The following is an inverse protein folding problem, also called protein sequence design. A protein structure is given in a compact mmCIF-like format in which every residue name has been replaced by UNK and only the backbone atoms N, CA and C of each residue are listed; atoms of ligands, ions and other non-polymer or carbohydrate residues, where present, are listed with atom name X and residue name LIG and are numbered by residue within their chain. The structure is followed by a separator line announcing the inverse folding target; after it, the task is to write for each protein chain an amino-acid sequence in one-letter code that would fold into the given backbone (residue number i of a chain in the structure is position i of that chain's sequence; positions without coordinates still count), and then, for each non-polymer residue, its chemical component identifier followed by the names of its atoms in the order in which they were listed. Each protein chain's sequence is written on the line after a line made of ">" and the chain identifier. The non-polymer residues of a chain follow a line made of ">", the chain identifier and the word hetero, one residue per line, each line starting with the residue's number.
data_IF_402509608788
#
_entry.id   IF_402509608788
#
_cell.length_a   1.000
_cell.length_b   1.000
_cell.length_c   1.000
_cell.angle_alpha   90.00
_cell.angle_beta   90.00
_cell.angle_gamma   90.00
#
_symmetry.space_group_name_H-M   'P 1'
#
loop_
_entity.id
_entity.type
_entity.pdbx_description
1 polymer ?
#
# COMPACT_ATOMS: atom_id res chain seq x y z
N UNK A 1 -27.41 -6.61 -3.27
CA UNK A 1 -26.39 -5.89 -3.65
C UNK A 1 -26.57 -4.55 -2.92
N UNK A 2 -25.71 -3.70 -2.29
CA UNK A 2 -26.51 -2.26 -1.92
C UNK A 2 -26.07 -1.29 -2.61
N UNK A 3 -26.64 -0.33 -3.06
CA UNK A 3 -26.67 0.53 -3.96
C UNK A 3 -26.28 2.15 -3.81
N UNK A 4 -26.14 2.70 -3.79
CA UNK A 4 -26.54 4.48 -3.22
C UNK A 4 -25.94 5.45 -4.12
N UNK A 5 -27.25 6.61 -4.20
CA UNK A 5 -27.36 7.34 -5.61
C UNK A 5 -26.01 7.81 -5.61
N UNK A 6 -25.46 8.37 -4.73
CA UNK A 6 -24.31 9.23 -4.70
C UNK A 6 -23.11 8.30 -4.07
N UNK A 7 -21.47 9.15 -3.72
CA UNK A 7 -20.81 8.99 -3.24
C UNK A 7 -21.04 9.50 -1.72
N UNK A 8 -21.73 10.64 -1.52
CA UNK A 8 -22.14 11.32 -0.36
C UNK A 8 -23.16 10.86 0.49
N UNK A 9 -23.99 10.20 -0.53
CA UNK A 9 -25.06 9.02 0.56
C UNK A 9 -24.31 8.13 1.23
N UNK A 10 -23.63 7.25 0.27
CA UNK A 10 -22.29 6.12 0.63
C UNK A 10 -21.65 6.43 2.08
N UNK A 11 -21.18 8.11 1.84
CA UNK A 11 -20.30 8.05 3.05
C UNK A 11 -21.17 8.84 4.44
N UNK A 12 -22.78 9.33 4.11
CA UNK A 12 -23.42 9.19 5.27
C UNK A 12 -24.23 7.76 5.63
N UNK A 13 -24.29 6.65 5.08
CA UNK A 13 -24.38 5.68 5.31
C UNK A 13 -23.94 4.50 5.94
N UNK A 14 -22.33 4.97 5.65
CA UNK A 14 -21.58 4.57 6.71
C UNK A 14 -20.93 4.76 7.67
N UNK A 15 -21.47 6.23 7.92
CA UNK A 15 -21.30 7.44 9.40
C UNK A 15 -19.84 7.50 9.45
N UNK A 16 -18.83 7.87 8.06
CA UNK A 16 -17.74 7.86 7.97
C UNK A 16 -17.55 9.23 8.88
N UNK A 17 -16.84 9.08 9.97
CA UNK A 17 -16.40 10.57 10.54
C UNK A 17 -15.77 11.65 9.69
N UNK A 18 -15.32 12.60 10.19
CA UNK A 18 -14.23 13.73 9.81
C UNK A 18 -13.22 13.20 10.81
N UNK A 19 -11.78 13.25 10.55
CA UNK A 19 -10.96 13.21 10.91
C UNK A 19 -10.14 14.45 11.17
N UNK A 20 -8.95 14.49 12.18
CA UNK A 20 -8.33 15.91 12.62
C UNK A 20 -8.86 16.83 13.17
N UNK A 21 -9.83 16.97 13.83
CA UNK A 21 -10.59 17.84 14.32
C UNK A 21 -9.98 18.30 15.72
N UNK A 22 -9.55 17.25 16.59
CA UNK A 22 -8.78 17.60 17.30
C UNK A 22 -9.93 16.89 18.52
N UNK A 23 -11.18 15.74 18.31
CA UNK A 23 -12.29 15.50 19.19
C UNK A 23 -11.46 14.40 20.18
N UNK A 24 -11.86 14.00 21.57
CA UNK A 24 -11.35 12.66 22.01
C UNK A 24 -12.54 11.75 21.82
N UNK A 25 -12.23 11.24 22.37
CA UNK A 25 -12.84 9.81 22.11
C UNK A 25 -13.28 8.98 23.45
N UNK A 26 -13.58 7.73 24.29
CA UNK A 26 -13.23 6.82 25.04
C UNK A 26 -14.09 5.46 24.52
N UNK A 27 -13.36 4.25 24.83
CA UNK A 27 -13.78 3.22 24.18
C UNK A 27 -14.94 2.92 24.90
N UNK A 28 -16.66 2.98 24.02
CA UNK A 28 -17.42 2.89 24.32
C UNK A 28 -18.43 4.00 25.25
N UNK A 29 -17.88 5.00 24.65
CA UNK A 29 -18.04 5.51 25.55
C UNK A 29 -18.39 6.22 27.10
N UNK A 30 -17.24 4.85 27.95
CA UNK A 30 -17.09 4.94 29.26
C UNK A 30 -16.22 6.21 29.44
N UNK A 31 -16.59 7.06 30.57
CA UNK A 31 -15.59 8.48 30.69
C UNK A 31 -14.35 7.52 32.09
N UNK A 32 -14.40 6.07 32.01
CA UNK A 32 -13.03 5.41 32.86
C UNK A 32 -12.71 4.91 31.14
N UNK A 33 -12.31 4.96 30.17
CA UNK A 33 -11.84 3.87 29.24
C UNK A 33 -10.40 4.51 28.82
N UNK A 34 -9.86 3.85 27.52
CA UNK A 34 -8.81 4.25 27.31
C UNK A 34 -9.28 5.01 26.03
N UNK A 35 -8.31 6.97 26.49
CA UNK A 35 -9.06 7.74 25.66
C UNK A 35 -8.31 7.79 24.47
N UNK A 36 -8.63 8.01 23.05
CA UNK A 36 -8.14 8.51 22.02
C UNK A 36 -8.79 9.39 21.31
N UNK A 37 -7.31 10.20 20.02
CA UNK A 37 -8.07 11.09 19.39
C UNK A 37 -8.54 10.82 17.90
N UNK A 38 -9.52 11.40 17.16
CA UNK A 38 -9.34 11.28 15.76
C UNK A 38 -8.26 12.18 14.85
N UNK A 39 -7.19 12.44 15.55
CA UNK A 39 -5.92 13.14 15.15
C UNK A 39 -5.05 11.93 13.85
N UNK A 40 -4.39 12.13 12.86
CA UNK A 40 -3.82 11.31 11.83
C UNK A 40 -2.63 11.45 12.86
N UNK A 41 -2.04 9.93 12.37
CA UNK A 41 -0.37 10.28 13.09
C UNK A 41 0.51 9.22 12.39
N UNK A 42 1.67 8.47 13.01
CA UNK A 42 2.31 7.54 12.59
C UNK A 42 2.30 6.96 14.19
N UNK A 43 1.12 5.30 14.27
CA UNK A 43 1.12 4.52 15.54
C UNK A 43 2.01 3.70 15.30
N UNK A 44 3.07 3.34 16.17
CA UNK A 44 3.87 2.32 16.26
C UNK A 44 2.92 0.67 17.03
N UNK A 45 3.04 -0.24 15.83
CA UNK A 45 2.60 -1.28 16.41
C UNK A 45 3.66 -2.36 16.15
N UNK A 46 3.81 -3.15 17.04
CA UNK A 46 4.64 -4.11 17.06
C UNK A 46 3.56 -5.26 16.12
N UNK A 47 4.54 -5.98 14.95
CA UNK A 47 4.05 -7.09 14.08
C UNK A 47 3.99 -8.63 15.29
N UNK A 48 3.95 -9.79 14.72
CA UNK A 48 3.82 -11.10 14.72
C UNK A 48 5.56 -11.58 14.69
N UNK A 49 6.00 -10.75 13.42
CA UNK A 49 7.70 -10.79 12.73
C UNK A 49 8.33 -10.45 13.83
N UNK A 50 7.55 -9.18 15.01
CA UNK A 50 9.07 -8.72 15.91
C UNK A 50 9.06 -6.95 15.34
N UNK A 51 8.98 -7.03 14.26
CA UNK A 51 9.17 -5.51 13.47
C UNK A 51 8.20 -4.64 14.17
N UNK A 52 8.57 -3.38 14.03
CA UNK A 52 7.77 -2.29 14.58
C UNK A 52 6.84 -2.06 13.03
N UNK A 53 5.72 -1.28 12.91
CA UNK A 53 5.67 -1.25 12.12
C UNK A 53 4.41 0.28 12.34
N UNK A 54 4.87 1.18 11.50
CA UNK A 54 4.19 2.82 11.88
C UNK A 54 3.11 2.84 11.09
N UNK A 55 2.20 2.41 11.47
CA UNK A 55 0.74 2.46 10.69
C UNK A 55 0.36 3.90 10.89
N UNK A 56 -0.13 4.85 9.48
CA UNK A 56 -0.87 6.41 9.45
C UNK A 56 -1.73 5.62 9.42
N UNK A 57 -2.73 7.24 10.21
CA UNK A 57 -4.10 7.13 10.13
C UNK A 57 -4.66 7.56 11.90
N UNK A 58 -5.61 6.93 11.92
CA UNK A 58 -5.73 7.04 13.23
C UNK A 58 -5.93 5.74 14.72
N UNK A 59 -5.71 6.15 15.69
CA UNK A 59 -4.93 5.38 16.50
C UNK A 59 -5.69 3.79 16.40
N UNK A 60 -6.81 3.69 16.44
CA UNK A 60 -7.59 2.23 16.38
C UNK A 60 -8.37 1.94 15.24
N UNK A 61 -7.87 2.69 14.54
CA UNK A 61 -8.75 2.16 13.02
C UNK A 61 -8.82 0.48 12.90
N UNK A 62 -9.63 -0.18 13.11
CA UNK A 62 -9.36 -1.66 12.59
C UNK A 62 -10.19 -1.56 11.04
N UNK A 63 -10.74 -0.49 10.36
CA UNK A 63 -11.04 -0.89 8.89
C UNK A 63 -10.45 -0.22 8.31
N UNK A 64 -10.49 -0.85 7.09
CA UNK A 64 -9.42 -0.42 5.79
C UNK A 64 -10.52 -0.24 4.43
N UNK A 65 -10.03 -0.14 3.46
CA UNK A 65 -11.34 0.24 2.52
C UNK A 65 -10.15 -0.02 1.11
N UNK A 66 -11.01 0.16 0.26
CA UNK A 66 -10.74 -0.30 -1.06
C UNK A 66 -11.54 0.50 -2.26
N UNK A 67 -10.98 1.31 -2.78
CA UNK A 67 -11.75 1.81 -4.02
C UNK A 67 -11.83 1.46 -5.14
N UNK A 68 -12.89 0.97 -6.19
CA UNK A 68 -12.45 0.84 -7.73
C UNK A 68 -13.61 1.89 -8.39
N UNK A 69 -12.75 2.36 -9.45
CA UNK A 69 -13.76 3.06 -10.24
C UNK A 69 -15.11 2.39 -11.30
N UNK A 70 -14.97 1.28 -11.50
CA UNK A 70 -16.43 0.16 -11.47
C UNK A 70 -15.76 -1.08 -10.87
N UNK A 71 -16.96 -2.11 -11.00
CA UNK A 71 -16.84 -3.72 -10.53
C UNK A 71 -15.94 -4.52 -11.27
N UNK A 72 -15.26 -4.63 -11.17
CA UNK A 72 -14.29 -5.91 -12.04
C UNK A 72 -14.58 -7.51 -12.10
N UNK A 73 -15.44 -7.16 -10.67
CA UNK A 73 -15.77 -8.80 -10.33
C UNK A 73 -14.78 -8.96 -9.22
N UNK A 74 -13.97 -10.21 -9.73
CA UNK A 74 -12.57 -11.03 -8.55
C UNK A 74 -11.51 -9.82 -8.61
N UNK A 75 -11.09 -9.34 -7.24
CA UNK A 75 -10.17 -8.16 -7.37
C UNK A 75 -8.48 -9.12 -7.60
N UNK A 76 -8.33 -9.13 -8.62
CA UNK A 76 -7.19 -9.41 -9.06
C UNK A 76 -5.48 -8.59 -8.76
N UNK A 77 -5.01 -8.66 -8.15
CA UNK A 77 -3.49 -8.08 -8.16
C UNK A 77 -2.78 -7.82 -9.08
N UNK A 78 -1.87 -7.15 -9.13
CA UNK A 78 -1.16 -6.48 -10.58
C UNK A 78 -0.50 -7.49 -11.29
N UNK A 79 -0.14 -8.98 -10.38
CA UNK A 79 0.58 -10.01 -10.81
C UNK A 79 -0.71 -10.60 -11.86
N UNK A 80 -1.61 -11.02 -11.06
CA UNK A 80 -2.86 -11.80 -11.62
C UNK A 80 -3.39 -11.09 -12.75
N UNK A 81 -3.07 -9.83 -12.94
CA UNK A 81 -3.94 -8.96 -14.45
C UNK A 81 -2.84 -9.28 -15.95
N UNK A 82 -2.19 -10.01 -15.21
CA UNK A 82 -0.60 -10.72 -16.51
C UNK A 82 -1.48 -11.68 -17.21
N UNK A 83 -1.19 -12.07 -18.53
CA UNK A 83 -2.34 -12.88 -19.18
C UNK A 83 -1.45 -14.02 -19.44
N UNK A 84 -0.04 -14.51 -19.49
CA UNK A 84 0.65 -15.32 -19.37
C UNK A 84 1.79 -15.16 -17.98
N UNK A 85 2.28 -16.64 -17.43
CA UNK A 85 3.18 -16.93 -16.39
C UNK A 85 4.60 -16.44 -17.13
N UNK A 86 4.65 -15.90 -17.88
CA UNK A 86 6.10 -15.14 -18.70
C UNK A 86 5.92 -13.70 -18.35
N UNK A 87 4.57 -13.41 -18.54
CA UNK A 87 4.66 -11.93 -18.26
C UNK A 87 4.70 -11.89 -16.86
N UNK A 88 4.14 -12.61 -16.00
CA UNK A 88 4.13 -12.86 -15.11
C UNK A 88 5.90 -12.61 -14.10
N UNK A 89 6.25 -14.02 -14.54
CA UNK A 89 7.65 -14.04 -13.97
C UNK A 89 8.45 -12.67 -14.54
N UNK A 90 8.83 -11.69 -16.10
CA UNK A 90 9.31 -10.71 -16.38
C UNK A 90 8.98 -9.36 -14.90
N UNK A 91 7.39 -9.44 -15.07
CA UNK A 91 7.16 -8.70 -13.78
C UNK A 91 8.06 -8.62 -12.29
N UNK A 92 7.71 -9.75 -12.37
CA UNK A 92 8.81 -10.32 -11.22
C UNK A 92 10.17 -9.64 -11.09
N UNK A 93 10.53 -10.14 -11.89
CA UNK A 93 11.96 -9.84 -12.45
C UNK A 93 12.07 -8.12 -12.18
N UNK A 94 11.47 -7.18 -12.85
CA UNK A 94 11.67 -6.04 -12.41
C UNK A 94 11.36 -5.37 -11.19
N UNK A 95 10.63 -5.77 -10.67
CA UNK A 95 10.33 -5.71 -9.31
C UNK A 95 11.08 -6.02 -8.15
N UNK A 96 11.68 -7.07 -8.34
CA UNK A 96 13.10 -7.32 -7.47
C UNK A 96 14.10 -6.62 -8.26
N UNK A 97 14.06 -6.10 -9.00
CA UNK A 97 15.77 -5.34 -9.76
C UNK A 97 15.51 -3.44 -9.45
N UNK A 98 14.34 -3.30 -8.76
CA UNK A 98 13.24 -2.05 -8.10
C UNK A 98 13.79 -2.10 -6.43
N UNK A 99 13.61 -3.32 -6.03
CA UNK A 99 13.95 -3.84 -4.60
C UNK A 99 15.47 -3.84 -4.29
N UNK A 100 16.33 -4.09 -5.07
CA UNK A 100 17.59 -4.26 -5.13
C UNK A 100 18.04 -2.30 -5.46
N UNK A 101 17.69 -1.95 -6.19
CA UNK A 101 18.09 -0.34 -5.77
C UNK A 101 17.64 0.26 -5.07
N UNK A 102 16.30 0.14 -4.12
CA UNK A 102 15.71 0.28 -2.71
C UNK A 102 17.00 -0.15 -1.89
N UNK A 103 17.23 -1.15 -1.76
CA UNK A 103 18.16 -1.62 -0.46
C UNK A 103 19.53 -0.47 -0.59
N UNK A 104 19.60 0.06 -1.87
CA UNK A 104 20.86 0.81 -1.56
C UNK A 104 20.41 2.66 -1.25
N UNK A 105 19.77 2.64 -1.00
CA UNK A 105 18.98 4.27 -1.03
C UNK A 105 19.36 4.24 0.34
N UNK A 106 19.86 5.58 0.34
CA UNK A 106 20.62 5.98 2.05
C UNK A 106 19.93 6.12 3.03
N UNK A 107 18.25 6.77 2.59
CA UNK A 107 17.25 6.52 3.61
C UNK A 107 16.97 4.90 4.11
N UNK A 108 16.55 4.87 3.07
CA UNK A 108 15.98 2.67 3.22
C UNK A 108 17.21 1.94 4.00
N UNK A 109 18.35 2.11 3.60
CA UNK A 109 19.35 2.00 4.58
C UNK A 109 19.47 2.38 5.96
N UNK A 110 19.65 3.59 5.87
CA UNK A 110 19.31 4.55 7.76
C UNK A 110 18.22 3.91 8.52
N UNK A 111 17.06 4.16 8.00
CA UNK A 111 15.66 3.41 8.71
C UNK A 111 15.56 1.66 8.57
N UNK A 112 16.66 1.02 7.84
CA UNK A 112 16.72 -0.40 8.04
C UNK A 112 17.71 -0.70 9.16
N UNK A 113 18.40 0.23 9.92
CA UNK A 113 19.33 -0.08 10.72
C UNK A 113 18.78 0.49 12.08
N UNK A 114 17.59 1.19 12.05
CA UNK A 114 16.59 1.76 13.65
C UNK A 114 16.34 0.98 13.95
N UNK A 115 16.14 0.60 15.27
CA UNK A 115 15.32 0.14 16.02
C UNK A 115 14.57 0.27 17.33
N UNK A 116 13.22 0.58 17.28
CA UNK A 116 12.22 1.48 18.54
C UNK A 116 11.93 0.13 19.39
N UNK A 117 12.54 0.43 20.72
CA UNK A 117 12.11 -0.06 22.10
C UNK A 117 13.08 -1.38 22.26
N UNK A 118 14.01 -1.79 21.55
CA UNK A 118 15.14 -3.27 20.49
C UNK A 118 14.17 -3.94 19.84
N UNK A 119 13.21 -3.22 19.27
CA UNK A 119 12.19 -4.35 18.00
C UNK A 119 12.81 -3.36 16.71
N UNK A 120 13.16 -3.99 15.44
CA UNK A 120 13.18 -3.21 14.17
C UNK A 120 12.77 -2.83 13.42
N UNK A 121 13.00 -1.70 13.09
CA UNK A 121 11.69 -0.92 12.32
C UNK A 121 11.37 -1.72 10.92
N UNK A 122 10.38 -2.27 10.27
CA UNK A 122 9.52 -2.70 9.29
C UNK A 122 10.06 -1.96 7.80
N UNK A 123 10.96 -2.49 7.11
CA UNK A 123 10.93 -1.87 5.57
C UNK A 123 10.27 -2.74 5.00
N UNK A 124 9.62 -2.81 4.25
CA UNK A 124 8.77 -3.77 2.92
C UNK A 124 8.79 -2.95 2.02
N UNK A 125 10.56 -3.85 1.35
CA UNK A 125 10.47 -3.06 -0.73
C UNK A 125 9.48 -4.05 -1.41
N UNK A 126 8.90 -5.02 -1.07
CA UNK A 126 7.73 -4.98 -1.83
C UNK A 126 6.69 -3.74 -1.94
N UNK A 127 6.33 -3.85 -0.77
CA UNK A 127 5.06 -2.95 -0.56
C UNK A 127 5.59 -1.35 -1.30
N UNK A 128 7.05 -1.30 -1.26
CA UNK A 128 7.39 0.29 -1.47
C UNK A 128 7.04 0.27 -2.69
N UNK A 129 7.72 -1.01 -3.66
CA UNK A 129 7.73 -1.37 -5.44
C UNK A 129 6.05 -1.36 -5.84
N UNK A 130 5.14 -1.67 -4.98
CA UNK A 130 3.95 -1.87 -5.75
C UNK A 130 3.40 -0.42 -5.63
N UNK A 131 3.61 0.65 -4.73
CA UNK A 131 2.97 1.87 -4.44
C UNK A 131 3.92 3.22 -5.16
N UNK A 132 5.20 2.27 -6.26
CA UNK A 132 5.52 2.87 -7.20
C UNK A 132 5.41 2.41 -8.41
N UNK A 133 4.65 1.61 -8.76
CA UNK A 133 3.87 1.18 -9.97
C UNK A 133 4.52 -0.29 -10.32
N UNK A 134 5.38 -1.20 -9.73
CA UNK A 134 5.60 -2.30 -10.08
C UNK A 134 4.68 -3.17 -9.73
N UNK A 135 4.58 -4.94 -10.54
CA UNK A 135 3.58 -5.98 -10.20
C UNK A 135 3.74 -6.31 -8.86
N UNK A 136 2.44 -6.86 -8.30
CA UNK A 136 3.15 -7.88 -6.81
C UNK A 136 1.90 -8.40 -6.84
N UNK A 137 1.96 -9.24 -5.89
CA UNK A 137 0.79 -10.44 -5.56
C UNK A 137 -0.09 -9.56 -4.33
N UNK A 138 0.49 -7.99 -4.34
CA UNK A 138 -0.58 -7.55 -3.23
C UNK A 138 -1.46 -6.53 -3.90
N UNK A 139 -2.85 -6.66 -2.79
CA UNK A 139 -4.01 -5.42 -2.96
C UNK A 139 -3.83 -4.82 -2.16
N UNK A 140 -3.64 -3.41 -3.08
CA UNK A 140 -3.70 -1.96 -1.98
C UNK A 140 -5.31 -2.09 -1.44
N UNK A 141 -4.88 -1.77 -0.15
CA UNK A 141 -6.25 -1.11 0.87
C UNK A 141 -5.53 0.26 1.63
N UNK A 142 -6.23 1.11 2.09
CA UNK A 142 -6.16 2.21 2.96
C UNK A 142 -6.95 2.21 4.52
N UNK A 143 -6.77 2.87 5.31
CA UNK A 143 -7.73 3.06 6.06
C UNK A 143 -7.89 4.41 6.19
N UNK A 144 -7.67 5.56 5.02
CA UNK A 144 -8.21 6.40 5.15
C UNK A 144 -9.21 6.42 3.78
N UNK A 145 -10.73 6.76 3.97
CA UNK A 145 -11.85 7.01 3.38
C UNK A 145 -11.88 7.74 2.04
N UNK A 146 -11.18 9.15 2.31
CA UNK A 146 -11.22 9.67 1.40
C UNK A 146 -9.68 9.11 0.15
N UNK A 147 -8.77 8.60 1.16
CA UNK A 147 -7.86 8.01 0.07
C UNK A 147 -8.62 7.04 -0.79
N UNK A 148 -9.51 5.86 -0.44
CA UNK A 148 -10.55 4.98 -1.07
C UNK A 148 -11.28 5.75 -1.98
N UNK A 149 -11.67 7.14 -1.30
CA UNK A 149 -12.63 7.39 -2.41
C UNK A 149 -12.09 8.11 -3.84
N UNK A 150 -10.84 8.42 -3.53
CA UNK A 150 -9.97 9.13 -5.14
C UNK A 150 -9.84 8.03 -5.90
N UNK A 151 -9.26 6.51 -5.25
CA UNK A 151 -8.94 5.44 -6.48
C UNK A 151 -10.43 5.24 -7.16
N UNK A 152 -11.70 5.40 -6.26
CA UNK A 152 -12.83 5.24 -6.55
C UNK A 152 -13.67 5.82 -7.80
N UNK A 153 -12.50 7.29 -7.67
CA UNK A 153 -13.74 8.42 -8.25
C UNK A 153 -12.58 8.83 -9.21
N UNK A 154 -11.27 8.19 -9.68
CA UNK A 154 -10.22 9.30 -10.28
C UNK A 154 -10.25 8.00 -11.29
N UNK A 155 -9.55 7.97 -12.26
CA UNK A 155 -8.88 7.15 -14.00
C UNK A 155 -7.50 7.50 -14.12
N UNK A 156 -6.94 6.72 -13.72
CA UNK A 156 -5.52 7.26 -14.60
C UNK A 156 -5.01 6.76 -15.82
N UNK A 157 -4.83 7.83 -16.86
CA UNK A 157 -4.51 7.95 -17.92
C UNK A 157 -3.72 9.18 -18.31
N UNK A 158 -2.83 8.89 -19.79
CA UNK A 158 -1.37 9.35 -20.08
C UNK A 158 -0.79 10.12 -19.04
N UNK A 159 -0.24 9.48 -17.69
CA UNK A 159 0.25 9.75 -17.09
C UNK A 159 -0.32 10.87 -16.42
N UNK A 160 -1.67 10.45 -15.98
CA UNK A 160 -2.15 11.61 -14.89
C UNK A 160 -3.39 11.23 -14.71
N UNK A 161 -3.94 11.69 -13.15
CA UNK A 161 -5.19 11.13 -12.85
C UNK A 161 -6.62 12.61 -13.47
N UNK A 162 -7.56 11.53 -13.71
CA UNK A 162 -8.42 12.48 -14.21
C UNK A 162 -9.83 11.83 -13.34
N UNK A 163 -10.86 12.80 -12.97
CA UNK A 163 -11.59 12.79 -12.12
C UNK A 163 -13.37 11.68 -13.17
N UNK A 164 -13.64 10.79 -12.68
CA UNK A 164 -14.48 10.07 -13.53
C UNK A 164 -15.78 10.97 -13.74
N UNK A 165 -16.31 10.84 -14.96
CA UNK A 165 -17.61 11.30 -15.55
C UNK A 165 -18.63 10.43 -15.85
N UNK A 166 -18.05 9.34 -16.09
CA UNK A 166 -18.72 8.36 -16.72
C UNK A 166 -19.64 7.50 -16.02
N UNK A 167 -21.30 7.97 -15.44
CA UNK A 167 -22.36 7.57 -14.92
C UNK A 167 -23.20 5.88 -15.41
N UNK A 168 -22.34 5.68 -16.22
CA UNK A 168 -22.65 3.62 -16.82
C UNK A 168 -22.23 2.79 -15.72
N UNK A 169 -21.35 3.10 -15.35
CA UNK A 169 -20.79 2.09 -14.55
C UNK A 169 -20.94 2.71 -13.08
N UNK A 170 -21.21 1.94 -11.88
CA UNK A 170 -21.00 2.23 -10.52
C UNK A 170 -19.69 1.96 -10.33
N UNK A 171 -19.22 2.99 -9.02
CA UNK A 171 -17.69 3.30 -8.42
C UNK A 171 -18.49 1.99 -6.99
N UNK A 172 -17.22 1.73 -6.84
CA UNK A 172 -17.17 0.21 -5.66
C UNK A 172 -16.24 0.99 -4.50
N UNK A 173 -16.50 0.62 -3.42
CA UNK A 173 -16.22 1.09 -2.22
C UNK A 173 -15.73 -0.57 -1.63
N UNK A 174 -14.99 -1.11 -1.09
CA UNK A 174 -14.94 -2.21 -0.12
C UNK A 174 -14.44 -1.87 1.36
N UNK A 175 -15.67 -2.11 2.04
CA UNK A 175 -15.09 -1.99 3.48
C UNK A 175 -14.40 -3.15 4.25
N UNK A 176 -13.58 -3.50 4.65
CA UNK A 176 -12.49 -4.58 5.31
C UNK A 176 -12.39 -4.27 6.94
N UNK A 177 -13.15 -4.87 7.52
CA UNK A 177 -12.88 -5.06 9.25
C UNK A 177 -12.14 -6.02 9.45
N UNK A 178 -10.64 -5.45 9.66
CA UNK A 178 -9.34 -6.22 10.25
C UNK A 178 -9.97 -7.45 11.42
N UNK A 179 -10.66 -6.94 12.25
CA UNK A 179 -11.11 -8.23 13.36
C UNK A 179 -11.66 -9.47 12.87
N UNK A 180 -12.17 -9.65 11.49
CA UNK A 180 -12.53 -10.89 11.11
C UNK A 180 -11.11 -11.58 10.37
N UNK A 181 -10.00 -11.00 10.08
CA UNK A 181 -8.75 -11.30 9.41
C UNK A 181 -7.36 -11.80 10.06
N UNK A 182 -7.47 -11.73 11.75
CA UNK A 182 -6.33 -11.36 12.39
C UNK A 182 -6.84 -12.78 13.58
N UNK A 183 -6.11 -14.05 13.28
CA UNK A 183 -5.74 -15.19 13.89
C UNK A 183 -5.22 -14.93 15.30
N UNK A 184 -5.52 -15.60 16.32
CA UNK A 184 -6.64 -16.97 16.33
C UNK A 184 -8.50 -17.01 16.04
N UNK A 185 -8.79 -15.08 15.94
CA UNK A 185 -10.08 -15.32 16.48
C UNK A 185 -11.17 -15.18 15.52
N UNK A 186 -10.49 -15.44 14.08
CA UNK A 186 -11.02 -15.81 12.63
C UNK A 186 -10.36 -16.28 12.21
N UNK A 187 -10.26 -17.30 11.30
CA UNK A 187 -9.58 -17.89 10.32
C UNK A 187 -9.95 -17.32 8.72
N UNK A 188 -9.06 -16.67 8.12
CA UNK A 188 -9.27 -15.82 6.65
C UNK A 188 -8.45 -16.21 5.44
N UNK A 189 -9.29 -16.16 4.73
CA UNK A 189 -7.88 -16.60 3.37
C UNK A 189 -7.19 -15.29 2.73
N UNK A 190 -7.45 -14.03 3.57
CA UNK A 190 -6.83 -13.07 3.35
C UNK A 190 -5.89 -12.34 5.16
N UNK A 191 -4.89 -11.97 4.46
CA UNK A 191 -3.80 -11.19 5.56
C UNK A 191 -3.90 -9.73 4.64
N UNK A 192 -3.98 -9.28 6.47
CA UNK A 192 -3.48 -7.34 6.61
C UNK A 192 -2.17 -7.55 6.82
N UNK A 193 -1.44 -6.54 6.40
CA UNK A 193 0.09 -6.27 6.57
C UNK A 193 0.05 -5.10 6.61
N UNK A 194 0.62 -4.38 7.54
CA UNK A 194 0.48 -2.64 7.36
C UNK A 194 1.56 -2.19 6.83
N UNK A 195 1.80 -1.44 5.63
CA UNK A 195 3.08 -0.85 5.13
C UNK A 195 3.16 0.49 5.72
N UNK A 196 1.74 1.21 5.85
CA UNK A 196 2.01 2.48 6.68
C UNK A 196 2.73 4.08 6.58
N UNK A 197 3.85 4.20 6.65
CA UNK A 197 5.20 4.66 6.32
C UNK A 197 6.05 3.85 5.97
N UNK A 198 7.02 4.16 5.34
CA UNK A 198 8.23 3.67 4.51
C UNK A 198 9.20 4.78 4.01
N UNK A 199 10.75 4.77 4.20
CA UNK A 199 11.49 5.44 3.82
C UNK A 199 10.81 6.12 2.26
N UNK A 200 10.08 6.05 1.85
CA UNK A 200 9.78 6.95 0.61
C UNK A 200 7.98 7.51 0.81
N UNK A 201 8.03 8.47 0.18
CA UNK A 201 6.78 9.72 0.17
C UNK A 201 5.43 8.64 -0.17
N UNK A 202 5.37 7.88 -1.29
CA UNK A 202 4.02 7.43 -1.71
C UNK A 202 3.19 6.23 -0.90
N UNK A 203 3.71 5.60 0.06
CA UNK A 203 3.20 4.74 0.76
C UNK A 203 2.33 5.59 2.27
N UNK A 204 3.17 6.39 2.53
CA UNK A 204 2.40 7.40 3.84
C UNK A 204 1.05 8.23 3.40
N UNK A 205 1.86 8.72 1.97
CA UNK A 205 0.65 9.83 1.72
C UNK A 205 -0.58 8.73 0.76
N UNK A 206 -0.46 7.86 0.62
CA UNK A 206 -1.60 7.14 0.19
C UNK A 206 -2.78 6.14 1.35
N UNK A 207 -1.56 6.30 2.82
CA UNK A 207 -2.14 5.46 4.15
C UNK A 207 -2.22 3.91 3.55
N UNK A 208 -1.05 3.69 3.00
CA UNK A 208 -1.28 2.39 2.40
C UNK A 208 -0.92 1.28 3.64
N UNK A 209 -1.54 0.19 3.38
CA UNK A 209 -1.89 -0.88 3.70
C UNK A 209 -1.87 -2.35 2.61
N UNK A 210 -1.55 -3.40 2.82
CA UNK A 210 -1.35 -4.25 2.11
C UNK A 210 -2.39 -5.26 2.35
N UNK A 211 -3.17 -5.85 1.45
CA UNK A 211 -4.15 -6.97 1.68
C UNK A 211 -3.28 -8.19 0.88
N UNK A 212 -2.81 -9.33 1.53
CA UNK A 212 -2.09 -10.66 1.02
C UNK A 212 -3.77 -11.13 0.51
N UNK A 213 -3.83 -11.66 -0.40
CA UNK A 213 -4.60 -12.60 -0.94
C UNK A 213 -4.17 -14.10 -1.71
N UNK A 214 -4.65 -14.87 -1.62
CA UNK A 214 -4.45 -15.82 -2.53
C UNK A 214 -4.85 -15.50 -4.00
N UNK A 215 -4.11 -16.67 -5.05
CA UNK A 215 -4.31 -16.38 -6.61
C UNK A 215 -6.04 -16.69 -6.75
N UNK A 216 -6.80 -15.73 -7.30
CA UNK A 216 -8.30 -16.29 -7.71
C UNK A 216 -8.69 -15.79 -6.47
N UNK A 217 -8.79 -15.11 -5.41
CA UNK A 217 -9.22 -15.11 -4.20
C UNK A 217 -10.69 -13.96 -4.65
N UNK A 218 -11.81 -14.53 -4.22
CA UNK A 218 -12.42 -13.49 -4.44
C UNK A 218 -13.10 -12.56 -3.33
N UNK A 219 -12.61 -11.38 -3.30
CA UNK A 219 -13.20 -10.78 -2.34
C UNK A 219 -14.80 -10.52 -1.78
N UNK A 220 -15.61 -10.91 -2.40
CA UNK A 220 -16.99 -10.73 -1.92
C UNK A 220 -17.54 -11.84 -1.05
N UNK A 221 -16.63 -12.89 -1.29
CA UNK A 221 -16.74 -14.39 -0.37
C UNK A 221 -16.45 -14.10 1.31
N UNK A 222 -15.22 -13.11 1.39
CA UNK A 222 -14.29 -13.27 2.53
C UNK A 222 -15.22 -12.19 3.73
N UNK A 223 -14.92 -12.82 4.38
CA UNK A 223 -15.60 -12.75 5.94
C UNK A 223 -14.67 -11.61 6.22
N UNK A 224 -15.59 -10.45 7.13
CA UNK A 224 -15.37 -8.91 7.61
C UNK A 224 -14.74 -8.11 5.79
N UNK A 225 -15.72 -8.83 4.84
CA UNK A 225 -15.43 -7.27 3.46
C UNK A 225 -16.94 -7.49 3.57
N UNK A 226 -17.22 -6.08 2.86
CA UNK A 226 -18.32 -5.18 2.58
C UNK A 226 -18.23 -4.54 1.61
N UNK A 227 -19.47 -4.97 -0.13
CA UNK A 227 -18.91 -4.35 -0.90
C UNK A 227 -19.91 -2.94 -1.44
N UNK A 228 -20.19 -2.25 -1.50
CA UNK A 228 -20.54 -0.92 -1.28
C UNK A 228 -20.66 -0.65 -3.03
N UNK A 229 -21.88 -0.39 -3.99
CA UNK A 229 -22.06 0.72 -5.13
C UNK A 229 -22.25 2.14 -5.07
N UNK A 230 -22.01 3.11 -5.58
CA UNK A 230 -22.35 4.25 -5.70
C UNK A 230 -22.73 5.00 -6.90
N UNK A 231 -23.31 5.69 -7.92
CA UNK A 231 -23.23 6.21 -8.67
C UNK A 231 -22.49 7.52 -8.99
N UNK A 232 -21.60 7.22 -9.79
CA UNK A 232 -20.56 8.21 -10.18
C UNK A 232 -21.28 9.85 -10.05
N UNK A 233 -20.81 10.47 -9.98
CA UNK A 233 -21.33 12.31 -10.36
C UNK A 233 -19.81 13.29 -10.64
N UNK A 234 -20.22 13.70 -11.63
CA UNK A 234 -18.68 14.26 -12.39
C UNK A 234 -18.40 15.67 -11.04
N UNK A 235 -19.15 16.10 -10.03
CA UNK A 235 -19.42 17.40 -9.41
C UNK A 235 -18.43 16.73 -8.00
N UNK A 236 -18.65 15.17 -8.17
CA UNK A 236 -18.42 14.72 -6.51
C UNK A 236 -16.92 14.19 -7.05
N UNK A 237 -16.50 13.58 -8.18
CA UNK A 237 -15.36 13.24 -8.11
C UNK A 237 -14.20 14.00 -8.77
N UNK A 238 -14.65 15.15 -9.31
CA UNK A 238 -13.72 17.06 -8.98
C UNK A 238 -13.40 17.42 -8.47
N UNK A 239 -14.35 17.46 -6.92
CA UNK A 239 -14.18 17.80 -5.52
C UNK A 239 -13.04 16.81 -4.51
N UNK A 240 -13.11 15.02 -4.83
CA UNK A 240 -12.33 14.11 -4.67
C UNK A 240 -10.86 14.43 -5.35
N UNK A 241 -11.00 14.96 -7.24
CA UNK A 241 -10.18 14.78 -7.83
C UNK A 241 -8.91 16.46 -6.81
N UNK A 242 -9.50 17.42 -6.39
CA UNK A 242 -8.67 18.50 -6.69
C UNK A 242 -8.91 18.71 -4.57
N UNK A 243 -9.57 17.75 -4.24
CA UNK A 243 -8.79 17.51 -2.51
C UNK A 243 -7.42 16.85 -2.64
N UNK A 244 -6.83 15.72 -3.57
CA UNK A 244 -5.41 15.77 -3.39
C UNK A 244 -4.61 16.15 -4.51
N UNK A 245 -4.73 17.59 -4.63
CA UNK A 245 -4.14 18.13 -5.93
C UNK A 245 -3.96 17.61 -7.07
N UNK A 246 -5.54 17.24 -7.27
CA UNK A 246 -5.55 16.39 -9.14
C UNK A 246 -4.10 14.76 -8.93
N UNK A 247 -4.43 14.44 -7.77
CA UNK A 247 -3.52 13.33 -7.62
C UNK A 247 -1.61 13.53 -7.21
N UNK A 248 -0.94 14.75 -7.26
CA UNK A 248 -0.12 14.83 -6.89
C UNK A 248 0.64 14.98 -5.09
N UNK A 249 -0.87 14.92 -4.39
CA UNK A 249 -0.24 14.85 -3.00
C UNK A 249 -0.08 13.09 -3.13
N UNK A 250 -0.60 12.38 -3.76
CA UNK A 250 -0.50 10.53 -3.59
C UNK A 250 0.55 10.12 -4.18
N UNK A 251 1.20 10.94 -5.31
CA UNK A 251 1.83 10.26 -6.25
C UNK A 251 2.84 11.60 -6.03
N UNK A 252 3.64 11.98 -5.22
CA UNK A 252 4.46 13.16 -5.19
C UNK A 252 5.63 12.64 -6.64
N UNK A 253 6.07 13.48 -7.28
CA UNK A 253 7.04 13.37 -7.95
C UNK A 253 8.65 13.13 -7.03
N UNK A 254 9.28 11.83 -7.72
CA UNK A 254 10.63 12.11 -6.64
C UNK A 254 11.37 11.01 -7.62
N UNK A 255 12.44 10.62 -7.34
CA UNK A 255 13.98 10.16 -8.63
C UNK A 255 13.54 8.42 -8.14
N UNK A 256 12.66 8.32 -7.29
CA UNK A 256 12.09 7.11 -7.17
C UNK A 256 11.13 5.99 -8.05
N UNK A 257 10.40 6.92 -8.29
CA UNK A 257 9.03 7.31 -9.53
C UNK A 257 9.82 7.23 -10.61
N UNK A 258 11.05 7.62 -11.34
CA UNK A 258 11.90 7.95 -12.28
C UNK A 258 12.46 6.64 -12.58
N UNK A 259 12.84 6.01 -10.98
CA UNK A 259 13.58 4.46 -11.36
C UNK A 259 12.72 3.48 -11.47
N UNK A 260 11.59 3.75 -10.80
CA UNK A 260 10.34 2.65 -10.86
C UNK A 260 9.92 2.74 -12.27
N UNK A 261 9.66 3.73 -13.05
CA UNK A 261 9.59 3.55 -13.93
C UNK A 261 10.75 3.22 -15.31
N UNK A 262 11.65 2.86 -15.31
CA UNK A 262 12.56 2.77 -15.82
C UNK A 262 12.61 1.28 -15.49
N UNK A 263 13.21 0.75 -14.06
CA UNK A 263 12.83 -0.76 -13.94
C UNK A 263 11.36 -1.33 -14.74
N UNK A 264 10.60 -0.49 -15.13
CA UNK A 264 9.31 -1.30 -15.52
C UNK A 264 9.48 -1.60 -16.89
N UNK A 265 10.47 -0.87 -17.27
CA UNK A 265 10.97 -1.50 -18.79
C UNK A 265 12.04 -2.22 -19.28
N UNK A 266 12.76 -2.78 -18.20
CA UNK A 266 13.81 -3.44 -18.04
C UNK A 266 13.40 -4.98 -18.71
N UNK A 267 14.69 -5.47 -19.71
CA UNK A 267 14.36 -6.85 -20.45
C UNK A 267 15.72 -7.80 -19.91
N UNK A 268 16.50 -6.82 -19.33
CA UNK A 268 17.60 -7.92 -18.76
C UNK A 268 18.33 -7.39 -17.61
N UNK A 269 18.65 -8.54 -16.86
CA UNK A 269 19.18 -9.06 -15.37
C UNK A 269 20.14 -9.79 -15.13
N UNK A 270 20.36 -9.40 -13.79
CA UNK A 270 21.61 -10.61 -13.64
C UNK A 270 21.30 -11.59 -13.16
N UNK A 271 21.93 -12.36 -13.01
CA UNK A 271 21.98 -14.00 -12.59
C UNK A 271 20.99 -13.82 -11.49
N UNK A 272 21.48 -13.18 -10.11
CA UNK A 272 21.04 -13.37 -9.07
C UNK A 272 19.43 -12.54 -9.11
N UNK A 273 18.98 -11.94 -9.96
CA UNK A 273 17.77 -11.30 -9.89
C UNK A 273 16.95 -12.15 -10.39
N UNK A 274 17.41 -13.35 -11.50
CA UNK A 274 16.68 -14.09 -12.30
C UNK A 274 16.26 -15.44 -11.49
N UNK A 275 17.37 -16.04 -10.35
CA UNK A 275 17.25 -16.72 -9.43
C UNK A 275 16.11 -16.46 -8.66
N UNK A 276 16.45 -15.25 -7.94
CA UNK A 276 15.23 -14.84 -7.07
C UNK A 276 14.07 -14.41 -7.51
N UNK A 277 13.91 -14.24 -8.90
CA UNK A 277 12.73 -14.09 -9.99
C UNK A 277 11.65 -15.54 -9.63
N UNK A 278 12.68 -16.83 -9.83
CA UNK A 278 12.30 -17.93 -10.37
C UNK A 278 11.91 -18.22 -8.73
N UNK A 279 12.21 -18.46 -7.59
CA UNK A 279 11.93 -18.91 -6.50
C UNK A 279 10.80 -17.93 -6.05
N UNK A 280 10.70 -16.75 -5.83
CA UNK A 280 9.93 -15.84 -6.32
C UNK A 280 8.47 -16.25 -6.59
N UNK A 281 8.28 -16.56 -8.07
CA UNK A 281 7.71 -17.09 -9.20
C UNK A 281 6.79 -18.52 -8.14
N UNK A 282 7.79 -19.11 -8.10
CA UNK A 282 7.48 -21.09 -7.70
C UNK A 282 6.66 -20.65 -6.14
N UNK A 283 6.99 -19.48 -5.18
CA UNK A 283 6.30 -19.35 -4.23
C UNK A 283 5.12 -18.81 -4.30
N UNK A 284 4.74 -18.17 -4.72
CA UNK A 284 3.87 -17.48 -5.45
C UNK A 284 2.19 -18.43 -5.82
N UNK A 285 3.30 -18.98 -6.92
CA UNK A 285 2.34 -19.66 -8.24
C UNK A 285 1.96 -21.15 -7.88
N UNK A 286 3.23 -21.73 -6.97
CA UNK A 286 2.92 -23.22 -6.91
C UNK A 286 3.61 -23.81 -8.34
N UNK A 287 3.65 -22.98 -8.94
CA UNK A 287 4.22 -23.58 -10.62
C UNK A 287 6.24 -23.34 -10.62
N UNK A 288 6.68 -24.07 -11.15
CA UNK A 288 8.58 -24.16 -12.07
C UNK A 288 8.06 -24.21 -13.47
N UNK A 289 8.86 -22.34 -13.67
CA UNK A 289 9.09 -22.30 -14.87
C UNK A 289 10.64 -23.13 -15.03
N UNK A 290 10.86 -23.13 -16.69
CA UNK A 290 11.58 -23.76 -17.16
C UNK A 290 12.25 -22.60 -17.62
N UNK A 291 13.73 -22.40 -17.04
CA UNK A 291 14.62 -21.54 -16.36
C UNK A 291 15.00 -20.45 -18.20
N UNK A 292 15.54 -21.03 -19.26
CA UNK A 292 16.47 -21.19 -20.37
C UNK A 292 14.84 -20.98 -21.31
N UNK A 293 13.87 -22.04 -21.85
CA UNK A 293 12.62 -21.67 -22.23
C UNK A 293 12.45 -20.10 -21.91
N UNK A 294 12.38 -20.17 -20.74
CA UNK A 294 11.44 -18.73 -20.02
C UNK A 294 12.24 -17.73 -20.92
N UNK A 295 13.48 -17.81 -20.76
CA UNK A 295 14.28 -16.23 -20.81
C UNK A 295 14.67 -16.04 -22.60
N UNK A 296 15.03 -17.24 -23.01
CA UNK A 296 14.82 -17.53 -24.60
C UNK A 296 13.01 -16.69 -25.05
N UNK A 297 12.18 -17.25 -24.39
CA UNK A 297 10.91 -16.97 -24.98
C UNK A 297 10.69 -14.92 -24.81
N UNK A 298 11.15 -14.63 -23.24
CA UNK A 298 10.72 -13.45 -23.03
C UNK A 298 12.43 -12.50 -24.18
N UNK A 299 13.45 -13.14 -24.38
CA UNK A 299 14.50 -12.90 -24.92
C UNK A 299 15.39 -11.63 -23.62
N UNK A 300 15.55 -12.49 -22.25
CA UNK A 300 15.65 -12.08 -21.51
C UNK A 300 17.12 -11.96 -21.59
N UNK A 301 18.27 -10.40 -21.87
CA UNK A 301 19.57 -10.88 -21.69
C UNK A 301 20.14 -10.74 -20.15
N UNK A 302 21.03 -11.54 -19.77
CA UNK A 302 21.70 -12.21 -18.74
C UNK A 302 22.72 -10.76 -18.92
N UNK A 303 22.69 -9.93 -17.45
CA UNK A 303 23.83 -8.91 -17.31
C UNK A 303 24.86 -9.01 -16.09
N UNK A 304 25.82 -8.72 -16.41
CA UNK A 304 26.44 -8.55 -14.89
C UNK A 304 25.69 -7.87 -13.94
N UNK A 305 25.74 -6.25 -14.23
CA UNK A 305 25.16 -5.45 -13.34
C UNK A 305 24.09 -4.61 -14.12
N UNK A 306 23.70 -3.77 -13.50
CA UNK A 306 22.29 -3.13 -14.21
C UNK A 306 23.15 -1.89 -13.55
N UNK A 307 23.15 -0.68 -14.81
CA UNK A 307 23.81 0.60 -14.87
C UNK A 307 22.53 1.44 -14.24
N UNK A 308 21.17 1.27 -13.88
CA UNK A 308 20.24 2.27 -13.08
C UNK A 308 20.91 1.87 -11.48
N UNK A 309 20.84 3.62 -11.27
CA UNK A 309 21.61 3.93 -10.07
C UNK A 309 20.74 4.66 -9.08
N UNK A 310 20.99 5.37 -7.81
CA UNK A 310 21.06 6.31 -7.48
C UNK A 310 21.87 7.93 -7.84
N UNK A 311 22.75 7.64 -8.46
CA UNK A 311 23.87 8.63 -8.72
C UNK A 311 23.41 9.94 -9.36
N UNK A 312 23.90 11.29 -8.80
CA UNK A 312 22.86 12.44 -8.91
C UNK A 312 21.55 12.70 -8.93
N UNK A 313 20.76 11.37 -8.39
CA UNK A 313 19.43 11.53 -7.96
C UNK A 313 19.00 12.40 -6.51
N UNK A 314 20.20 12.09 -5.43
CA UNK A 314 19.50 12.40 -3.89
C UNK A 314 20.51 13.40 -3.51
N UNK A 315 20.14 14.09 -2.51
CA UNK A 315 20.85 14.53 -1.66
C UNK A 315 21.63 13.85 -1.00
N UNK A 316 23.07 13.96 -0.76
CA UNK A 316 23.63 12.73 -0.24
C UNK A 316 24.45 12.72 1.12
N UNK A 317 23.89 13.80 1.40
CA UNK A 317 24.53 13.88 3.06
C UNK A 317 23.78 13.14 4.03
N UNK A 318 24.73 12.58 4.51
CA UNK A 318 23.69 11.92 5.91
C UNK A 318 22.66 12.45 6.73
N UNK A 319 23.25 14.05 6.84
CA UNK A 319 22.67 14.73 7.62
C UNK A 319 21.52 15.32 7.56
N UNK A 320 20.93 15.22 5.98
CA UNK A 320 19.93 14.90 5.30
C UNK A 320 19.10 14.46 5.79
N UNK A 321 19.41 12.92 5.74
CA UNK A 321 18.31 11.73 5.69
C UNK A 321 18.06 11.59 7.15
N UNK A 322 19.69 12.21 7.84
CA UNK A 322 19.10 11.83 10.00
C UNK A 322 17.92 13.03 10.30
N UNK A 323 17.52 13.94 9.94
CA UNK A 323 16.53 15.31 10.13
C UNK A 323 15.38 14.81 9.15
N UNK A 324 15.77 14.24 8.38
CA UNK A 324 14.60 13.53 7.40
C UNK A 324 13.83 12.79 8.28
N UNK A 325 14.08 11.63 9.13
CA UNK A 325 14.01 10.87 9.53
C UNK A 325 13.75 10.92 11.06
N UNK A 326 14.43 12.58 11.94
CA UNK A 326 13.69 12.71 13.00
C UNK A 326 12.44 13.40 12.61
N UNK A 327 12.45 14.39 11.71
CA UNK A 327 10.95 14.75 11.26
C UNK A 327 10.26 13.76 11.19
N UNK A 328 10.27 13.01 10.68
CA UNK A 328 9.37 11.73 10.62
C UNK A 328 9.27 11.11 12.03
N UNK A 329 10.14 10.78 12.96
CA UNK A 329 9.98 9.73 14.74
C UNK A 329 8.70 11.73 15.36
N UNK A 330 8.77 12.91 15.04
CA UNK A 330 8.25 13.67 15.46
C UNK A 330 6.62 13.66 15.88
N UNK A 331 6.48 12.97 14.27
CA UNK A 331 4.81 12.36 13.77
C UNK A 331 4.49 11.07 14.45
N UNK A 332 5.51 10.60 15.19
CA UNK A 332 4.90 9.27 15.81
C UNK A 332 4.52 9.78 17.10
N UNK A 333 3.11 9.02 17.25
CA UNK A 333 2.28 9.14 18.97
C UNK A 333 2.65 7.41 19.56
N UNK A 334 3.42 7.60 20.26
CA UNK A 334 3.71 6.49 21.52
C UNK A 334 2.53 6.74 22.45
N UNK A 335 2.06 5.61 22.94
CA UNK A 335 1.68 5.17 23.61
C UNK A 335 2.27 5.19 25.07
N UNK A 336 2.52 6.00 26.12
CA UNK A 336 3.37 5.42 27.86
C UNK A 336 2.55 5.07 28.46
N UNK A 337 2.47 3.76 28.83
CA UNK A 337 1.93 3.26 29.71
C UNK A 337 2.39 3.72 31.31
N UNK A 338 1.73 4.87 32.12
CA UNK A 338 2.09 4.98 33.09
C UNK A 338 2.52 4.17 34.42
N UNK A 339 4.01 4.69 34.59
CA UNK A 339 4.37 3.19 35.54
C UNK A 339 4.02 2.91 36.78
N UNK A 340 3.24 3.71 37.16
CA UNK A 340 2.35 2.91 38.18
C UNK A 340 1.73 1.44 38.46
N UNK A 341 1.09 1.49 37.15
CA UNK A 341 0.59 -0.03 36.33
C UNK A 341 1.41 -1.18 36.05
N UNK A 342 2.91 -0.61 35.81
CA UNK A 342 4.26 -2.12 35.45
C UNK A 342 4.39 -2.40 36.99
N UNK A 343 3.53 -3.70 37.45
CA UNK A 343 4.00 -4.60 37.98
C UNK A 343 3.48 -6.14 37.80
#
# INVERSE_FOLDING_TARGET
>A
MIFYPTLKSLKQKLKIQTINTGRQFTHNGDASGIVFYDMEALYPVVGKDGYVKLRSGVEFTMTHYRGQNEDFGVCKTTLDRCKTEEEQFLNICRTIAFEELLETHPFVMLSSSISIYDNPLSINLTGIAQHYGLHTDYLDITNNFDVACFFATCKYENGKYHPIGNIQKAGVIYRIYELFMTPPYFKSDVEIDYLGWQPLPRPEQQRANILKVSKDTNLDTVNGVQKYYFKHSISQSRKIWKMFDEGKTLFPDDSAADLANECSKLNSFTQKQIDKALERFKSWSGKTLKKDETLDSLKIEIIEKNDLCWDNLLDTDVLYWERKFDETMSKVRFRFTAPQFAK
#
